data_IF_934512903664
#
_entry.id   IF_934512903664
#
_cell.length_a   1.000
_cell.length_b   1.000
_cell.length_c   1.000
_cell.angle_alpha   90.00
_cell.angle_beta   90.00
_cell.angle_gamma   90.00
#
_symmetry.space_group_name_H-M   'P 1'
#
loop_
_entity.id
_entity.type
_entity.pdbx_description
1 polymer ?
#
# COMPACT_ATOMS: atom_id res chain seq x y z
N UNK A 1 -10.07 11.21 -14.07
CA UNK A 1 -9.24 12.16 -13.81
C UNK A 1 -7.80 12.12 -13.22
N UNK A 2 -6.99 13.06 -13.72
CA UNK A 2 -5.29 12.38 -13.27
C UNK A 2 -4.97 12.76 -11.70
N UNK A 3 -4.06 11.80 -11.59
CA UNK A 3 -4.34 12.09 -10.31
C UNK A 3 -3.24 13.51 -9.26
N UNK A 4 -3.35 13.51 -7.82
CA UNK A 4 -2.87 15.05 -7.50
C UNK A 4 -1.31 15.13 -7.97
N UNK A 5 -0.55 13.72 -7.94
CA UNK A 5 0.99 13.36 -8.14
C UNK A 5 1.01 14.02 -9.67
N UNK A 6 0.11 13.82 -10.52
CA UNK A 6 -0.13 14.08 -12.07
C UNK A 6 -0.15 15.77 -12.40
N UNK A 7 -1.02 16.11 -11.31
CA UNK A 7 -1.52 17.52 -11.35
C UNK A 7 -0.11 18.56 -11.04
N UNK A 8 0.68 18.04 -10.22
CA UNK A 8 1.36 18.19 -9.34
C UNK A 8 2.60 18.40 -10.80
N UNK A 9 2.72 17.90 -11.39
CA UNK A 9 4.00 17.60 -12.30
C UNK A 9 3.55 18.87 -13.48
N UNK A 10 2.04 18.88 -13.82
CA UNK A 10 1.32 18.95 -14.82
C UNK A 10 1.64 21.01 -14.70
N UNK A 11 1.20 21.25 -13.44
CA UNK A 11 1.33 22.73 -13.20
C UNK A 11 2.44 23.40 -13.49
N UNK A 12 3.66 23.09 -13.88
CA UNK A 12 5.23 23.93 -14.08
C UNK A 12 5.38 23.31 -15.77
N UNK A 13 5.04 24.38 -16.10
CA UNK A 13 5.91 24.05 -17.66
C UNK A 13 6.01 25.72 -17.54
N UNK A 14 7.22 26.05 -17.41
CA UNK A 14 8.50 25.73 -18.87
C UNK A 14 9.55 25.52 -17.82
N UNK A 15 10.73 24.32 -18.02
CA UNK A 15 12.37 24.25 -17.76
C UNK A 15 12.16 22.96 -17.52
N UNK A 16 13.26 22.33 -17.98
CA UNK A 16 13.51 20.93 -18.04
C UNK A 16 14.20 20.75 -16.01
N UNK A 17 14.64 21.99 -15.54
CA UNK A 17 15.28 21.85 -14.28
C UNK A 17 13.58 21.64 -13.20
N UNK A 18 13.09 22.56 -13.64
CA UNK A 18 11.93 22.93 -12.57
C UNK A 18 10.95 21.45 -12.12
N UNK A 19 11.08 20.53 -12.99
CA UNK A 19 10.70 19.34 -13.42
C UNK A 19 11.57 18.47 -12.86
N UNK A 20 12.82 18.45 -12.68
CA UNK A 20 13.79 17.65 -12.42
C UNK A 20 13.74 17.94 -10.55
N UNK A 21 13.37 19.48 -10.61
CA UNK A 21 13.60 19.31 -8.81
C UNK A 21 12.38 19.09 -8.26
N UNK A 22 10.79 19.30 -8.94
CA UNK A 22 9.74 18.14 -8.41
C UNK A 22 9.70 17.07 -8.91
N UNK A 23 10.36 16.28 -9.28
CA UNK A 23 10.67 14.52 -9.43
C UNK A 23 11.43 14.18 -7.80
N UNK A 24 12.52 15.27 -7.92
CA UNK A 24 13.12 14.77 -6.76
C UNK A 24 12.48 14.86 -5.30
N UNK A 25 11.90 16.41 -5.09
CA UNK A 25 11.22 16.38 -3.87
C UNK A 25 9.70 15.85 -3.76
N UNK A 26 9.09 14.57 -5.07
CA UNK A 26 8.41 13.85 -4.40
C UNK A 26 8.79 12.38 -4.26
N UNK A 27 10.37 12.56 -4.68
CA UNK A 27 10.83 11.21 -4.54
C UNK A 27 11.52 10.97 -2.76
N UNK A 28 12.00 12.47 -2.67
CA UNK A 28 12.15 11.95 -1.30
C UNK A 28 11.47 12.21 -0.22
N UNK A 29 9.82 12.96 -0.69
CA UNK A 29 8.86 12.86 0.37
C UNK A 29 8.04 11.88 0.27
N UNK A 30 8.31 10.79 -0.54
CA UNK A 30 8.04 9.26 -1.04
C UNK A 30 8.64 8.60 0.23
N UNK A 31 10.30 9.11 0.19
CA UNK A 31 11.32 8.00 1.05
C UNK A 31 11.03 8.55 2.25
N UNK A 32 11.08 9.79 2.81
CA UNK A 32 10.37 10.23 3.89
C UNK A 32 9.07 9.36 4.58
N UNK A 33 8.18 9.46 3.77
CA UNK A 33 7.19 8.78 4.61
C UNK A 33 7.32 7.28 4.66
N UNK A 34 7.85 6.67 3.42
CA UNK A 34 8.21 5.28 3.72
C UNK A 34 9.19 5.06 5.15
N UNK A 35 9.80 5.22 5.10
CA UNK A 35 11.12 5.16 6.49
C UNK A 35 10.38 5.58 7.55
N UNK A 36 9.90 7.38 7.70
CA UNK A 36 9.50 7.70 8.95
C UNK A 36 8.32 7.78 9.47
N UNK A 37 7.05 7.42 8.02
CA UNK A 37 5.80 7.54 8.24
C UNK A 37 5.39 8.69 8.17
N UNK A 38 4.11 8.92 9.18
CA UNK A 38 3.65 9.97 8.67
C UNK A 38 4.53 11.54 10.02
N UNK A 39 5.22 11.07 10.49
CA UNK A 39 5.98 11.65 11.55
C UNK A 39 7.21 12.45 10.29
N UNK A 40 7.27 11.85 9.52
CA UNK A 40 8.64 12.64 8.77
C UNK A 40 8.55 14.26 8.85
N UNK A 41 9.21 15.12 8.96
CA UNK A 41 9.26 16.30 8.47
C UNK A 41 9.26 17.51 7.53
N UNK A 42 8.57 18.37 6.80
CA UNK A 42 9.73 18.77 6.35
C UNK A 42 11.17 19.83 6.03
N UNK A 43 11.53 19.31 7.17
CA UNK A 43 13.36 19.14 7.08
C UNK A 43 14.01 18.09 6.57
N UNK A 44 13.07 16.74 7.06
CA UNK A 44 13.66 15.87 6.27
C UNK A 44 13.75 15.34 4.25
N UNK A 45 12.32 15.77 4.34
CA UNK A 45 12.17 16.27 2.94
C UNK A 45 12.79 16.92 1.71
N UNK A 46 13.23 18.00 2.42
CA UNK A 46 14.69 19.26 1.84
C UNK A 46 15.82 18.91 2.38
N UNK A 47 16.17 18.07 3.40
CA UNK A 47 17.48 17.19 3.41
C UNK A 47 17.65 16.25 2.62
N UNK A 48 17.06 14.92 2.05
CA UNK A 48 16.90 14.28 0.89
C UNK A 48 16.78 14.41 -0.48
N UNK A 49 16.26 15.76 -0.26
CA UNK A 49 16.08 16.19 -2.32
C UNK A 49 17.24 17.55 -2.14
N UNK A 50 17.80 17.57 -1.47
CA UNK A 50 19.03 18.39 -1.23
C UNK A 50 18.88 20.26 -2.21
N UNK A 51 17.67 20.46 -1.38
CA UNK A 51 16.99 21.31 -1.77
C UNK A 51 16.90 22.35 -0.05
N UNK A 52 17.00 23.99 -0.33
CA UNK A 52 16.72 24.89 0.61
C UNK A 52 15.11 24.45 1.20
N UNK A 53 14.52 25.17 2.38
CA UNK A 53 13.20 24.90 2.47
C UNK A 53 11.97 25.73 2.10
N UNK A 54 12.70 27.01 1.84
CA UNK A 54 12.29 28.15 0.71
C UNK A 54 11.68 27.23 -0.62
N UNK A 55 12.37 26.58 -1.25
CA UNK A 55 12.20 25.67 -2.47
C UNK A 55 11.49 24.97 -1.75
N UNK A 56 10.88 24.21 -1.08
CA UNK A 56 10.42 23.39 -0.69
C UNK A 56 9.06 24.20 -0.37
N UNK A 57 8.68 24.67 -0.12
CA UNK A 57 7.35 25.49 0.59
C UNK A 57 6.99 26.34 -0.44
N UNK A 58 7.76 26.87 -1.28
CA UNK A 58 7.19 27.30 -2.63
C UNK A 58 6.36 25.81 -3.47
N UNK A 59 7.25 25.04 -3.29
CA UNK A 59 6.46 24.08 -4.58
C UNK A 59 4.86 22.54 -3.34
N UNK A 60 5.59 22.85 -2.04
CA UNK A 60 4.58 22.44 -1.60
C UNK A 60 3.95 22.93 -0.15
N UNK A 61 2.43 23.76 -0.24
CA UNK A 61 1.65 24.31 1.03
C UNK A 61 1.76 23.81 2.06
N UNK A 62 1.82 22.35 2.26
CA UNK A 62 1.77 21.25 3.67
C UNK A 62 2.15 20.08 2.94
N UNK A 63 3.39 19.81 3.79
CA UNK A 63 3.74 18.53 3.99
C UNK A 63 2.53 17.06 3.95
N UNK A 64 2.18 17.76 4.61
CA UNK A 64 0.84 16.99 5.14
C UNK A 64 -0.12 16.51 3.69
N UNK A 65 -0.46 17.02 2.41
CA UNK A 65 -1.40 17.35 1.43
C UNK A 65 -0.12 16.36 0.29
N UNK A 66 1.14 16.68 0.60
CA UNK A 66 1.92 15.77 -0.14
C UNK A 66 1.79 14.00 0.12
N UNK A 67 1.93 13.86 1.64
CA UNK A 67 1.57 12.69 1.94
C UNK A 67 0.30 11.92 1.95
N UNK A 68 -0.71 12.78 1.77
CA UNK A 68 -2.09 12.20 1.81
C UNK A 68 -1.99 11.63 -0.06
N UNK A 69 -1.55 12.74 -0.84
CA UNK A 69 -1.45 12.56 -2.05
C UNK A 69 -0.82 11.27 -2.27
N UNK A 70 0.46 10.90 -1.66
CA UNK A 70 1.04 10.05 -2.12
C UNK A 70 0.21 8.25 -1.58
N UNK A 71 -0.28 8.58 -0.32
CA UNK A 71 -1.38 7.55 -0.01
C UNK A 71 -2.49 7.65 -0.38
N UNK A 72 -3.10 7.82 -0.93
CA UNK A 72 -4.37 8.02 -1.81
C UNK A 72 -4.05 7.44 -3.23
N UNK A 73 -2.93 8.21 -3.40
CA UNK A 73 -2.34 7.02 -4.78
C UNK A 73 -1.97 5.50 -4.83
N UNK A 74 -1.06 5.59 -3.80
CA UNK A 74 -1.23 3.47 -3.05
C UNK A 74 -2.31 2.97 -3.29
N UNK A 75 -3.58 3.66 -2.49
CA UNK A 75 -4.68 3.20 -2.22
C UNK A 75 -5.37 2.85 -3.25
N UNK A 76 -5.67 3.88 -4.48
CA UNK A 76 -6.27 3.77 -5.39
C UNK A 76 -5.65 2.51 -6.59
N UNK A 77 -4.24 2.24 -6.86
CA UNK A 77 -3.51 1.35 -7.37
C UNK A 77 -3.71 -0.08 -6.48
N UNK A 78 -4.01 -0.63 -4.95
CA UNK A 78 -4.45 -1.43 -4.68
C UNK A 78 -6.26 -1.37 -5.03
N UNK A 79 -6.85 -0.65 -4.96
CA UNK A 79 -8.30 -0.68 -5.26
C UNK A 79 -8.11 -1.44 -6.67
N UNK A 80 -7.62 -0.87 -7.60
CA UNK A 80 -7.58 -1.03 -9.02
C UNK A 80 -7.32 -2.49 -9.26
N UNK A 81 -6.22 -2.54 -8.38
CA UNK A 81 -5.77 -4.02 -8.49
C UNK A 81 -6.68 -5.29 -7.94
N UNK A 82 -7.70 -5.05 -6.85
CA UNK A 82 -8.41 -5.49 -6.24
C UNK A 82 -9.85 -6.03 -7.48
N UNK A 83 -10.12 -4.58 -8.04
CA UNK A 83 -11.29 -4.68 -9.15
C UNK A 83 -11.29 -5.18 -10.66
N UNK A 84 -9.76 -5.10 -10.77
CA UNK A 84 -9.46 -5.70 -11.79
C UNK A 84 -9.11 -7.53 -11.34
N UNK A 85 -8.49 -8.26 -10.45
CA UNK A 85 -8.54 -9.23 -10.17
C UNK A 85 -10.06 -10.37 -9.67
N UNK A 86 -11.23 -9.37 -9.59
CA UNK A 86 -12.46 -9.96 -9.64
C UNK A 86 -13.13 -10.40 -11.08
N UNK A 87 -12.46 -10.03 -12.08
CA UNK A 87 -12.69 -10.44 -13.75
C UNK A 87 -11.75 -11.04 -13.84
N UNK A 88 -10.67 -11.87 -13.42
CA UNK A 88 -9.53 -12.44 -13.75
C UNK A 88 -10.10 -14.29 -14.35
N UNK A 89 -9.53 -14.50 -15.08
CA UNK A 89 -9.90 -15.82 -15.68
C UNK A 89 -9.24 -16.94 -14.47
N UNK A 90 -8.42 -16.32 -13.97
CA UNK A 90 -7.06 -17.22 -13.02
C UNK A 90 -7.20 -16.69 -11.59
N UNK A 91 -8.63 -16.89 -10.27
CA UNK A 91 -8.85 -16.12 -9.71
C UNK A 91 -7.35 -16.33 -8.65
N UNK A 92 -6.65 -17.54 -8.68
CA UNK A 92 -5.56 -17.67 -7.36
C UNK A 92 -4.67 -16.88 -7.81
N UNK A 93 -4.32 -16.63 -9.27
CA UNK A 93 -3.41 -15.57 -9.62
C UNK A 93 -3.68 -14.53 -9.40
N UNK A 94 -5.00 -13.84 -9.55
CA UNK A 94 -5.16 -12.71 -9.43
C UNK A 94 -5.17 -12.13 -7.92
N UNK A 95 -5.75 -12.80 -6.50
CA UNK A 95 -5.71 -13.05 -5.26
C UNK A 95 -4.03 -12.97 -4.86
N UNK A 96 -3.44 -13.92 -5.35
CA UNK A 96 -1.98 -13.75 -5.33
C UNK A 96 -1.65 -12.83 -5.24
N UNK A 97 -1.72 -12.02 -6.89
CA UNK A 97 -1.25 -10.50 -6.73
C UNK A 97 -1.54 -9.41 -6.31
N UNK A 98 -2.63 -9.57 -5.82
CA UNK A 98 -3.26 -8.46 -5.15
C UNK A 98 -2.61 -8.53 -3.19
N UNK A 99 -2.53 -9.85 -3.16
CA UNK A 99 -1.91 -9.69 -1.72
C UNK A 99 -0.48 -9.70 -1.23
N UNK A 100 0.09 -10.02 -2.71
CA UNK A 100 1.41 -9.70 -2.52
C UNK A 100 1.50 -8.31 -2.70
N UNK A 101 1.32 -7.50 -3.72
CA UNK A 101 1.35 -6.08 -3.79
C UNK A 101 0.67 -5.66 -2.35
N UNK A 102 -0.33 -5.51 -2.08
CA UNK A 102 -0.64 -5.73 -0.61
C UNK A 102 0.48 -5.51 0.73
N UNK A 103 0.32 -6.55 0.87
CA UNK A 103 1.66 -6.63 2.14
C UNK A 103 3.13 -6.48 2.05
N UNK A 104 3.39 -5.93 0.65
CA UNK A 104 4.70 -5.24 0.28
C UNK A 104 4.72 -4.06 0.50
N UNK A 105 3.35 -3.73 -0.03
CA UNK A 105 3.65 -1.91 0.19
C UNK A 105 3.27 -1.69 2.20
N UNK A 106 2.77 -2.31 2.63
CA UNK A 106 2.54 -2.54 4.03
C UNK A 106 4.13 -2.28 4.76
N UNK A 107 4.90 -3.73 3.93
CA UNK A 107 5.92 -4.05 4.85
C UNK A 107 7.11 -3.12 4.41
N UNK A 108 6.87 -1.83 3.03
CA UNK A 108 7.88 -1.23 2.76
C UNK A 108 7.49 0.54 3.07
N UNK A 109 5.91 0.40 3.06
CA UNK A 109 5.78 1.78 3.28
C UNK A 109 4.89 2.28 4.66
N UNK A 110 5.61 2.43 5.96
CA UNK A 110 5.32 3.20 7.00
C UNK A 110 4.25 3.60 7.13
N UNK A 111 4.63 4.97 6.24
CA UNK A 111 3.69 6.19 6.49
C UNK A 111 1.83 5.16 5.31
N UNK A 112 2.23 4.48 4.58
CA UNK A 112 0.83 4.07 4.35
C UNK A 112 -0.05 2.53 5.27
N UNK A 113 0.99 1.85 6.06
CA UNK A 113 0.37 1.07 7.12
C UNK A 113 -0.38 1.88 8.14
N UNK A 114 0.46 3.37 8.73
CA UNK A 114 -0.55 4.46 9.40
C UNK A 114 -1.55 4.92 8.98
N UNK A 115 -1.52 5.11 7.68
CA UNK A 115 -2.75 5.73 7.46
C UNK A 115 -3.76 5.10 6.81
N UNK A 116 -3.78 3.67 6.68
CA UNK A 116 -4.67 2.60 6.86
C UNK A 116 -5.16 2.60 7.57
N UNK A 117 -4.53 2.47 8.99
CA UNK A 117 -4.62 1.98 10.31
C UNK A 117 -5.54 3.18 10.96
N UNK A 118 -5.70 4.17 10.52
CA UNK A 118 -6.31 5.23 11.05
C UNK A 118 -6.15 6.18 10.07
N UNK A 119 -7.60 6.63 9.13
CA UNK A 119 -7.28 7.41 8.02
C UNK A 119 -7.79 8.38 8.80
N UNK A 120 -7.40 10.14 8.71
CA UNK A 120 -7.27 11.30 9.25
C UNK A 120 -8.40 12.11 8.44
N UNK A 121 -7.94 11.94 7.08
CA UNK A 121 -8.85 12.86 5.94
C UNK A 121 -10.22 12.22 5.78
N UNK A 122 -11.25 13.41 5.22
CA UNK A 122 -12.19 12.81 4.90
C UNK A 122 -12.10 11.62 3.32
N UNK A 123 -11.13 12.41 2.55
CA UNK A 123 -10.79 11.59 1.20
C UNK A 123 -9.87 10.29 1.23
N UNK A 124 -9.34 10.18 2.37
CA UNK A 124 -8.51 9.31 2.42
C UNK A 124 -9.87 8.07 2.88
N UNK A 125 -10.48 8.45 3.87
CA UNK A 125 -11.46 7.77 4.73
C UNK A 125 -12.27 6.99 3.59
N UNK A 126 -12.78 7.85 2.62
CA UNK A 126 -13.55 7.63 1.50
C UNK A 126 -13.02 6.38 0.36
N UNK A 127 -11.71 6.50 0.36
CA UNK A 127 -10.56 6.03 -0.68
C UNK A 127 -10.50 4.80 0.26
N UNK A 128 -10.61 4.50 1.32
CA UNK A 128 -9.94 3.32 2.48
C UNK A 128 -11.23 2.29 2.18
N UNK A 129 -12.38 3.24 2.79
CA UNK A 129 -13.83 2.33 1.87
C UNK A 129 -13.71 1.64 0.87
N UNK A 130 -13.63 2.72 -0.46
CA UNK A 130 -13.67 1.44 -1.87
C UNK A 130 -12.93 0.89 -1.75
N UNK A 131 -11.12 0.85 -1.21
CA UNK A 131 -10.47 -0.40 -1.43
C UNK A 131 -10.81 -1.57 -0.43
N UNK A 132 -11.47 -1.62 0.94
CA UNK A 132 -12.73 -2.59 1.32
C UNK A 132 -13.35 -3.21 0.79
N UNK A 133 -14.37 -2.30 0.34
CA UNK A 133 -15.36 -2.97 -0.73
C UNK A 133 -14.64 -3.58 -2.07
N UNK A 134 -13.76 -2.99 -2.50
CA UNK A 134 -12.78 -4.24 -3.60
C UNK A 134 -12.41 -5.18 -2.93
N UNK A 135 -12.01 -5.41 -1.86
CA UNK A 135 -11.00 -6.49 -1.18
C UNK A 135 -12.33 -6.98 -0.77
N UNK A 136 -13.76 -6.85 -0.36
CA UNK A 136 -14.49 -7.74 -0.16
C UNK A 136 -15.27 -8.11 -1.41
N UNK A 137 -14.56 -8.13 -2.48
CA UNK A 137 -15.28 -8.67 -3.75
C UNK A 137 -14.57 -9.34 -3.95
N UNK A 138 -13.16 -8.97 -3.94
CA UNK A 138 -11.76 -10.19 -4.65
C UNK A 138 -11.89 -11.44 -3.79
N UNK A 139 -11.80 -11.04 -2.58
CA UNK A 139 -11.99 -12.23 -1.67
C UNK A 139 -13.21 -13.00 -1.68
N UNK A 140 -14.25 -12.51 -2.13
CA UNK A 140 -15.88 -13.42 -2.18
C UNK A 140 -15.40 -14.13 -3.74
N UNK A 141 -14.82 -13.71 -4.56
CA UNK A 141 -14.42 -14.41 -5.98
C UNK A 141 -13.44 -15.16 -5.71
N UNK A 142 -12.19 -15.29 -5.20
CA UNK A 142 -11.56 -15.95 -4.91
C UNK A 142 -12.14 -17.75 -4.03
N UNK A 143 -13.73 -16.99 -3.21
CA UNK A 143 -13.93 -17.84 -2.29
C UNK A 143 -14.73 -19.26 -3.15
N UNK A 144 -15.62 -18.35 -4.01
CA UNK A 144 -16.47 -18.74 -5.14
C UNK A 144 -15.57 -19.99 -6.03
N UNK A 145 -13.97 -19.61 -6.18
CA UNK A 145 -13.57 -20.47 -7.22
C UNK A 145 -12.81 -21.58 -6.22
N UNK A 146 -12.82 -21.37 -4.93
CA UNK A 146 -11.74 -22.52 -3.83
C UNK A 146 -10.65 -21.66 -3.98
N UNK A 147 -9.70 -20.75 -4.00
CA UNK A 147 -8.83 -20.18 -3.98
C UNK A 147 -8.58 -19.87 -2.52
N UNK A 148 -9.63 -18.91 -2.09
CA UNK A 148 -9.90 -18.98 -0.42
C UNK A 148 -10.66 -20.08 0.37
N UNK A 149 -10.50 -20.19 1.40
CA UNK A 149 -11.90 -21.36 2.04
C UNK A 149 -13.27 -20.21 2.54
N UNK A 150 -13.90 -20.65 2.58
CA UNK A 150 -15.47 -20.25 2.58
C UNK A 150 -16.26 -19.93 3.92
N UNK A 151 -15.21 -20.33 4.98
CA UNK A 151 -15.19 -20.19 6.43
C UNK A 151 -14.69 -19.22 7.08
N UNK A 152 -14.05 -18.44 6.55
CA UNK A 152 -13.42 -17.12 7.01
C UNK A 152 -14.17 -15.93 6.38
N UNK A 153 -14.63 -14.81 7.10
CA UNK A 153 -14.97 -13.37 6.41
C UNK A 153 -13.95 -12.75 6.04
N UNK A 154 -14.09 -12.00 5.15
CA UNK A 154 -13.08 -10.89 4.38
C UNK A 154 -12.44 -10.40 5.14
N UNK A 155 -12.51 -9.99 6.53
CA UNK A 155 -12.00 -8.91 7.53
C UNK A 155 -10.60 -9.81 7.75
N UNK A 156 -10.71 -11.48 7.87
CA UNK A 156 -9.90 -12.49 8.99
C UNK A 156 -9.31 -12.17 7.62
N UNK A 157 -9.23 -12.48 6.14
CA UNK A 157 -8.50 -12.72 5.37
C UNK A 157 -7.01 -11.16 5.42
N UNK A 158 -8.38 -9.87 5.30
CA UNK A 158 -7.64 -8.92 5.25
C UNK A 158 -6.72 -8.43 6.44
N UNK A 159 -6.95 -9.48 7.58
CA UNK A 159 -6.19 -8.86 9.01
C UNK A 159 -5.22 -10.52 8.85
N UNK A 160 -5.14 -11.02 8.57
CA UNK A 160 -4.45 -12.29 8.25
C UNK A 160 -3.17 -11.79 7.16
N UNK A 161 -3.46 -10.78 5.73
CA UNK A 161 -2.70 -10.50 4.79
C UNK A 161 -1.81 -9.92 5.85
N UNK A 162 -2.26 -8.62 6.65
CA UNK A 162 -1.73 -7.70 7.38
C UNK A 162 -0.62 -8.35 8.02
N UNK A 163 -1.20 -9.20 8.67
CA UNK A 163 0.26 -10.10 9.92
C UNK A 163 1.10 -10.53 8.85
N UNK A 164 1.17 -10.44 7.89
CA UNK A 164 2.44 -11.03 7.07
C UNK A 164 3.58 -10.10 6.98
N UNK A 165 2.90 -8.56 7.67
CA UNK A 165 4.32 -8.07 7.91
C UNK A 165 4.74 -7.97 9.26
N UNK A 166 6.40 -7.93 8.58
CA UNK A 166 6.90 -8.44 9.60
C UNK A 166 7.25 -7.07 10.89
N UNK A 167 7.58 -7.22 12.74
CA UNK A 167 8.20 -6.51 12.99
C UNK A 167 9.54 -6.55 12.67
N UNK A 168 10.36 -5.80 12.98
CA UNK A 168 12.04 -5.21 13.25
C UNK A 168 12.45 -6.87 13.88
N UNK A 169 12.19 -7.21 14.92
CA UNK A 169 12.80 -8.31 15.48
C UNK A 169 11.56 -9.30 16.44
N UNK A 170 11.88 -10.37 16.60
CA UNK A 170 10.74 -11.23 17.63
C UNK A 170 11.79 -12.30 18.40
N UNK A 171 11.45 -12.20 19.24
CA UNK A 171 12.47 -13.44 19.80
C UNK A 171 13.83 -12.90 19.67
N UNK A 172 14.55 -12.00 19.86
CA UNK A 172 15.73 -11.13 19.67
C UNK A 172 16.57 -11.46 18.37
N UNK A 173 15.49 -12.20 17.48
CA UNK A 173 15.87 -12.38 16.16
C UNK A 173 15.35 -11.44 14.99
N UNK A 174 16.58 -10.51 14.38
CA UNK A 174 16.34 -9.78 13.19
C UNK A 174 15.15 -10.27 12.10
N UNK A 175 14.36 -9.50 11.72
CA UNK A 175 13.07 -9.86 10.44
C UNK A 175 14.97 -9.92 8.79
N UNK A 176 14.41 -10.72 8.02
CA UNK A 176 15.19 -10.73 6.87
C UNK A 176 15.02 -9.91 5.91
N UNK A 177 15.38 -9.37 4.94
CA UNK A 177 14.61 -7.95 4.06
C UNK A 177 13.34 -8.74 3.55
N UNK A 178 13.46 -9.98 2.78
CA UNK A 178 12.05 -10.87 2.20
C UNK A 178 11.96 -11.52 3.57
N UNK A 179 11.52 -11.28 4.85
CA UNK A 179 10.64 -11.74 5.76
C UNK A 179 9.34 -11.95 5.44
N UNK A 180 8.79 -10.46 4.73
CA UNK A 180 7.58 -10.53 4.58
C UNK A 180 6.99 -11.70 3.61
N UNK A 181 7.68 -11.86 2.39
CA UNK A 181 7.53 -12.98 1.37
C UNK A 181 6.93 -14.56 1.94
N UNK A 182 7.92 -14.45 3.17
CA UNK A 182 7.98 -15.88 3.59
C UNK A 182 7.05 -16.12 4.73
N UNK A 183 6.34 -15.21 5.05
CA UNK A 183 5.08 -15.12 5.96
C UNK A 183 3.97 -15.12 5.15
N UNK A 184 3.92 -13.90 4.39
CA UNK A 184 2.66 -14.14 3.22
C UNK A 184 2.76 -15.64 2.59
N UNK A 185 3.65 -16.32 1.95
CA UNK A 185 3.89 -17.41 1.63
C UNK A 185 3.09 -18.75 2.47
N UNK A 186 3.54 -18.72 3.99
CA UNK A 186 2.28 -19.25 5.02
C UNK A 186 1.23 -19.11 5.26
N UNK A 187 0.78 -17.64 5.18
CA UNK A 187 -0.15 -17.05 5.37
C UNK A 187 -1.34 -17.43 3.90
N UNK A 188 -0.70 -17.60 3.04
CA UNK A 188 -1.56 -17.63 1.95
C UNK A 188 -1.78 -19.17 1.75
N UNK A 189 -1.04 -20.41 2.18
CA UNK A 189 -1.27 -21.46 2.43
C UNK A 189 -2.18 -22.14 3.52
N UNK A 190 -2.67 -21.09 4.57
CA UNK A 190 -3.17 -21.40 5.89
C UNK A 190 -5.28 -20.78 5.12
N UNK A 191 -4.62 -19.52 4.41
CA UNK A 191 -6.54 -19.08 3.37
C UNK A 191 -6.30 -19.88 2.75
N UNK A 192 -5.97 -21.10 1.68
CA UNK A 192 -6.62 -21.70 1.03
C UNK A 192 -6.81 -22.62 1.49
N UNK A 193 -8.26 -22.98 0.59
CA UNK A 193 -9.25 -24.71 0.42
C UNK A 193 -8.22 -25.66 1.39
N UNK A 194 -8.95 -26.42 2.65
CA UNK A 194 -8.02 -27.55 2.79
C UNK A 194 -8.19 -28.62 1.85
N UNK A 195 -7.08 -29.24 0.91
CA UNK A 195 -7.52 -30.61 0.52
C UNK A 195 -8.34 -31.15 0.71
N UNK A 196 -9.63 -32.23 -0.13
CA UNK A 196 -10.59 -32.85 0.49
C UNK A 196 -9.55 -34.50 1.39
N UNK A 197 -8.32 -34.43 1.34
CA UNK A 197 -7.84 -35.60 1.32
C UNK A 197 -7.34 -35.46 3.07
N UNK A 198 -7.80 -34.48 3.40
CA UNK A 198 -7.18 -33.87 4.69
C UNK A 198 -8.50 -34.01 5.50
N UNK A 199 -9.48 -34.49 5.15
CA UNK A 199 -10.85 -34.66 6.21
C UNK A 199 -10.81 -36.02 6.54
N UNK A 200 -10.12 -36.89 6.12
CA UNK A 200 -10.44 -38.59 6.49
C UNK A 200 -9.20 -39.28 7.11
N UNK A 201 -8.66 -37.89 8.19
CA UNK A 201 -7.94 -38.49 9.74
C UNK A 201 -8.54 -38.37 10.58
#
# INVERSE_FOLDING_TARGET
>A
MPSFVEQLRAADQPRADARRNADKLLAAARAALDEQGLAATTRDVARRAGVGLGTLYRRFPSLDSVFTAIVLDLVAELTALADAGRHDPDPAAAFGAFATRYVQLLSTSRGLNEALSRPRQPELTAQVLRLSAAVRRLVRHAQEHGTVREDLDWRDVAFALASAVPAEHTVGVPARPDQWRRTLDVVLAGLARPHPADDER
#
